data_IF_321369918344
#
_entry.id   IF_321369918344
#
_cell.length_a   1.000
_cell.length_b   1.000
_cell.length_c   1.000
_cell.angle_alpha   90.00
_cell.angle_beta   90.00
_cell.angle_gamma   90.00
#
_symmetry.space_group_name_H-M   'P 1'
#
loop_
_entity.id
_entity.type
_entity.pdbx_description
1 polymer ?
#
# COMPACT_ATOMS: atom_id res chain seq x y z
N UNK A 1 9.43 17.57 36.32
CA UNK A 1 9.46 16.10 36.38
C UNK A 1 7.89 15.43 36.13
N UNK A 2 7.75 15.31 35.23
CA UNK A 2 6.45 14.63 35.14
C UNK A 2 6.39 13.26 34.57
N UNK A 3 5.87 12.40 35.52
CA UNK A 3 6.52 10.71 35.42
C UNK A 3 5.23 10.20 34.21
N UNK A 4 6.06 9.65 33.32
CA UNK A 4 4.84 8.10 32.40
C UNK A 4 4.29 7.45 33.53
N UNK A 5 2.76 7.48 33.09
CA UNK A 5 2.93 6.62 34.26
C UNK A 5 2.68 5.38 33.86
N UNK A 6 3.07 4.70 34.67
CA UNK A 6 3.95 3.42 34.24
C UNK A 6 2.39 2.33 34.73
N UNK A 7 1.66 2.19 34.55
CA UNK A 7 0.30 1.16 34.55
C UNK A 7 1.18 0.15 33.49
N UNK A 8 2.10 -1.23 34.52
CA UNK A 8 2.51 -2.27 33.99
C UNK A 8 1.42 -2.95 33.46
N UNK A 9 0.93 -3.07 32.40
CA UNK A 9 0.65 -4.12 31.76
C UNK A 9 1.10 -5.36 32.05
N UNK A 10 0.77 -6.51 32.44
CA UNK A 10 1.01 -7.69 33.17
C UNK A 10 1.64 -8.21 31.85
N UNK A 11 2.93 -8.56 31.84
CA UNK A 11 3.57 -9.56 30.10
C UNK A 11 2.54 -10.74 30.72
N UNK A 12 1.72 -10.51 29.37
CA UNK A 12 0.67 -12.09 28.81
C UNK A 12 1.32 -12.40 27.68
N UNK A 13 0.95 -13.51 26.99
CA UNK A 13 1.41 -13.95 25.72
C UNK A 13 0.01 -13.14 24.70
N UNK A 14 1.23 -12.55 23.66
CA UNK A 14 0.04 -11.80 22.13
C UNK A 14 -1.05 -12.41 22.45
N UNK A 15 -2.15 -12.52 22.06
CA UNK A 15 -3.18 -12.62 21.69
C UNK A 15 -3.95 -11.74 20.67
N UNK A 16 -3.16 -12.73 19.58
CA UNK A 16 -3.66 -12.24 17.98
C UNK A 16 -2.59 -13.22 16.84
N UNK A 17 -2.70 -12.52 15.94
CA UNK A 17 -1.59 -13.09 14.77
C UNK A 17 -1.23 -12.48 14.08
N UNK A 18 0.61 -12.40 14.27
CA UNK A 18 1.16 -11.70 12.93
C UNK A 18 1.27 -12.53 11.39
N UNK A 19 0.85 -11.32 10.74
CA UNK A 19 0.23 -11.81 9.52
C UNK A 19 1.76 -11.65 8.92
N UNK A 20 3.07 -10.89 8.90
CA UNK A 20 4.28 -10.79 8.64
C UNK A 20 4.92 -10.22 9.64
N UNK A 21 6.58 -10.98 9.24
CA UNK A 21 7.36 -10.94 10.39
C UNK A 21 8.60 -10.92 9.56
N UNK A 22 9.72 -10.05 9.49
CA UNK A 22 11.16 -9.47 8.62
C UNK A 22 12.13 -9.30 9.55
N UNK A 23 13.26 -10.08 9.81
CA UNK A 23 14.26 -9.64 9.91
C UNK A 23 15.53 -9.43 9.17
N UNK A 24 16.07 -8.14 9.35
CA UNK A 24 16.89 -7.63 8.35
C UNK A 24 18.40 -7.64 8.82
N UNK A 25 19.61 -8.03 8.26
CA UNK A 25 20.80 -7.82 9.09
C UNK A 25 21.43 -6.95 8.59
N UNK A 26 21.19 -5.89 7.93
CA UNK A 26 21.79 -4.63 7.15
C UNK A 26 20.78 -3.05 7.41
N UNK A 27 21.40 -1.71 7.71
CA UNK A 27 20.30 -1.10 7.59
C UNK A 27 19.74 -0.77 6.50
N UNK A 28 18.42 -0.47 6.79
CA UNK A 28 17.54 -0.35 5.72
C UNK A 28 17.38 1.10 5.35
N UNK A 29 17.35 1.93 3.88
CA UNK A 29 16.96 3.70 3.99
C UNK A 29 15.87 3.45 4.05
N UNK A 30 15.38 4.91 4.10
CA UNK A 30 13.88 4.96 4.32
C UNK A 30 13.27 4.49 3.28
N UNK A 31 13.78 5.15 1.46
CA UNK A 31 13.00 4.46 0.66
C UNK A 31 12.78 2.73 0.86
N UNK A 32 13.84 1.93 1.16
CA UNK A 32 13.66 0.76 1.54
C UNK A 32 12.44 0.59 2.16
N UNK A 33 12.52 1.08 3.70
CA UNK A 33 11.25 0.67 4.78
C UNK A 33 10.19 1.33 3.94
N UNK A 34 10.11 2.27 3.53
CA UNK A 34 8.62 2.16 2.90
C UNK A 34 8.42 1.85 1.70
N UNK A 35 8.83 1.27 0.64
CA UNK A 35 8.69 0.24 0.28
C UNK A 35 8.18 -1.68 0.41
N UNK A 36 8.37 -1.25 2.11
CA UNK A 36 8.12 -3.04 2.18
C UNK A 36 7.09 -3.06 3.09
N UNK A 37 6.01 -1.54 2.88
CA UNK A 37 4.62 -1.66 2.83
C UNK A 37 3.49 -0.94 1.87
N UNK A 38 4.32 -0.89 1.05
CA UNK A 38 3.78 -0.06 -0.43
C UNK A 38 3.31 -1.38 -1.10
N UNK A 39 3.29 -2.35 -1.04
CA UNK A 39 2.66 -4.10 -1.56
C UNK A 39 1.32 -3.99 -0.93
N UNK A 40 1.00 -3.71 0.96
CA UNK A 40 -0.09 -3.51 1.10
C UNK A 40 -1.19 -3.09 1.17
N UNK A 41 -0.61 -1.60 0.52
CA UNK A 41 -1.64 -0.59 0.16
C UNK A 41 -2.50 -1.24 -0.97
N UNK A 42 -1.70 -1.60 -1.80
CA UNK A 42 -2.75 -1.79 -3.15
C UNK A 42 -3.23 -3.33 -3.06
N UNK A 43 -3.91 -3.50 -1.61
CA UNK A 43 -5.12 -4.38 -1.19
C UNK A 43 -5.94 -4.22 -0.26
N UNK A 44 -5.36 -2.81 0.52
CA UNK A 44 -6.12 -2.55 1.76
C UNK A 44 -7.65 -2.06 1.64
N UNK A 45 -7.87 -1.71 0.38
CA UNK A 45 -9.31 -1.02 0.33
C UNK A 45 -9.23 0.62 0.60
N UNK A 46 -8.14 1.14 0.71
CA UNK A 46 -7.85 2.41 0.92
C UNK A 46 -7.19 2.96 -0.22
N UNK A 47 -8.03 4.47 -0.69
CA UNK A 47 -6.78 4.63 -1.92
C UNK A 47 -5.99 5.70 -0.98
N UNK A 48 -4.28 5.01 -1.17
CA UNK A 48 -3.41 5.80 -0.12
C UNK A 48 -2.16 5.89 -1.45
N UNK A 49 -0.87 5.72 -0.88
CA UNK A 49 0.54 5.52 -1.42
C UNK A 49 0.40 6.72 -3.16
N UNK A 50 1.10 5.99 -3.82
CA UNK A 50 0.53 6.80 -5.39
C UNK A 50 -0.45 5.77 -5.83
N UNK A 51 -1.44 5.52 -5.44
CA UNK A 51 -2.56 5.16 -6.17
C UNK A 51 -3.32 6.16 -6.89
N UNK A 52 -4.27 5.24 -8.09
CA UNK A 52 -4.96 6.73 -8.99
C UNK A 52 -6.73 5.76 -8.81
N UNK A 53 -7.03 4.64 -8.33
CA UNK A 53 -7.95 4.63 -7.77
C UNK A 53 -7.87 3.62 -6.71
N UNK A 54 -8.90 3.13 -5.87
CA UNK A 54 -8.80 2.59 -4.75
C UNK A 54 -7.85 0.98 -4.97
N UNK A 55 -6.74 0.89 -4.44
CA UNK A 55 -5.99 -0.61 -5.20
C UNK A 55 -5.44 -1.13 -6.10
N UNK A 56 -5.15 0.43 -6.68
CA UNK A 56 -4.49 0.28 -8.38
C UNK A 56 -4.45 1.23 -8.74
N UNK A 57 -3.09 1.29 -9.70
CA UNK A 57 -2.59 2.37 -10.56
C UNK A 57 -1.24 2.76 -9.96
N UNK A 58 -0.45 4.05 -10.35
CA UNK A 58 0.72 4.28 -10.10
C UNK A 58 1.65 3.08 -10.15
N UNK A 59 2.17 2.51 -8.93
CA UNK A 59 2.98 0.87 -8.74
C UNK A 59 1.95 0.03 -8.31
N UNK A 60 0.63 -0.10 -7.60
CA UNK A 60 -0.19 -1.09 -8.03
C UNK A 60 -0.61 -1.80 -9.29
N UNK A 61 -1.60 -2.63 -9.28
CA UNK A 61 -1.42 -2.77 -9.99
C UNK A 61 -2.85 -2.35 -11.40
N UNK A 62 -2.97 -2.55 -12.45
CA UNK A 62 -3.45 -1.61 -13.44
C UNK A 62 -4.85 -1.76 -12.96
N UNK A 63 -5.53 -0.38 -13.10
CA UNK A 63 -6.96 -0.26 -12.70
C UNK A 63 -7.62 -0.91 -14.12
N UNK A 64 -8.94 -1.19 -13.79
CA UNK A 64 -9.77 -1.90 -14.54
C UNK A 64 -10.93 -0.82 -15.57
N UNK A 65 -11.44 -1.10 -16.62
CA UNK A 65 -12.27 -0.51 -16.95
C UNK A 65 -13.17 0.53 -16.23
N UNK A 66 -13.46 2.12 -16.09
CA UNK A 66 -13.98 2.71 -15.50
C UNK A 66 -13.21 3.53 -14.06
N UNK A 67 -12.19 2.47 -13.81
CA UNK A 67 -11.66 3.11 -12.62
C UNK A 67 -10.93 4.19 -12.62
N UNK A 68 -10.35 5.01 -11.86
CA UNK A 68 -9.62 6.68 -11.93
C UNK A 68 -8.48 5.77 -12.29
N UNK A 69 -7.90 7.04 -12.88
CA UNK A 69 -6.35 6.64 -13.65
C UNK A 69 -5.89 8.44 -13.64
N UNK A 70 -4.15 8.25 -13.29
CA UNK A 70 -3.84 10.00 -14.14
C UNK A 70 -3.07 9.95 -15.87
N UNK A 71 -2.62 8.16 -15.53
CA UNK A 71 -2.02 8.16 -16.80
C UNK A 71 -2.08 6.79 -17.79
N UNK A 72 -1.85 6.97 -18.61
CA UNK A 72 -2.69 5.38 -19.85
C UNK A 72 -1.74 4.49 -18.76
N UNK A 73 -0.21 4.47 -18.08
CA UNK A 73 0.13 2.96 -17.51
C UNK A 73 -0.76 2.87 -16.15
N UNK A 74 -1.94 3.67 -15.76
CA UNK A 74 -2.32 2.98 -14.54
C UNK A 74 -3.28 2.34 -15.27
N UNK A 75 -4.06 2.44 -16.36
CA UNK A 75 -4.72 1.13 -17.10
C UNK A 75 -4.05 0.08 -18.01
N UNK A 76 -5.15 -0.65 -17.92
CA UNK A 76 -4.24 -2.33 -18.46
C UNK A 76 -3.75 -1.96 -20.09
N UNK A 77 -2.45 -2.52 -20.37
CA UNK A 77 -1.48 -2.44 -21.59
C UNK A 77 -1.90 -3.25 -22.39
N UNK A 78 -2.86 -4.43 -22.41
CA UNK A 78 -3.14 -5.50 -22.99
C UNK A 78 -4.00 -5.45 -24.00
N UNK A 79 -4.07 -6.67 -24.82
CA UNK A 79 -4.95 -6.67 -26.35
C UNK A 79 -6.18 -5.36 -26.42
N UNK A 80 -7.03 -5.24 -25.45
CA UNK A 80 -8.56 -4.36 -25.16
C UNK A 80 -7.63 -3.35 -24.83
N UNK A 81 -6.45 -2.03 -25.65
CA UNK A 81 -6.18 -0.93 -25.06
C UNK A 81 -7.30 -0.60 -24.51
N UNK A 82 -7.02 -0.26 -22.97
CA UNK A 82 -8.10 0.48 -22.00
C UNK A 82 -6.69 1.61 -21.58
N UNK A 83 -7.13 3.10 -21.79
CA UNK A 83 -6.34 4.12 -21.95
C UNK A 83 -7.00 5.10 -20.88
N UNK A 84 -6.08 6.14 -20.30
CA UNK A 84 -7.06 6.66 -19.35
C UNK A 84 -7.41 8.62 -20.33
N UNK A 85 -8.64 8.03 -20.04
CA UNK A 85 -9.18 9.39 -21.10
C UNK A 85 -10.21 9.96 -20.16
N UNK A 86 -10.52 11.24 -20.00
CA UNK A 86 -10.96 12.20 -18.93
C UNK A 86 -10.62 11.78 -17.19
N UNK A 87 -10.04 10.88 -17.47
CA UNK A 87 -9.55 10.73 -16.05
C UNK A 87 -10.00 9.37 -15.45
N UNK A 88 -10.58 8.37 -16.35
CA UNK A 88 -11.18 6.95 -16.27
C UNK A 88 -10.53 6.05 -17.46
N UNK A 89 -10.13 4.93 -16.74
CA UNK A 89 -9.72 3.92 -17.70
C UNK A 89 -10.73 3.10 -18.76
N UNK A 90 -10.20 3.70 -19.78
CA UNK A 90 -11.54 3.66 -21.27
C UNK A 90 -11.18 2.69 -22.30
#
# INVERSE_FOLDING_TARGET
GGGCNSQAIAPGPFSGYLDEFRVYSRELSATEVYALTKDKTCIDGIMDGDETDIDCGGSCPVCGVYQMCKVDLDCATGSNSIACLNGYCE
#
